data_IF_908865054328
#
_entry.id   IF_908865054328
#
_cell.length_a   1.000
_cell.length_b   1.000
_cell.length_c   1.000
_cell.angle_alpha   90.00
_cell.angle_beta   90.00
_cell.angle_gamma   90.00
#
_symmetry.space_group_name_H-M   'P 1'
#
loop_
_entity.id
_entity.type
_entity.pdbx_description
1 polymer ?
#
# COMPACT_ATOMS: atom_id res chain seq x y z
N UNK A 1 -31.37 5.53 -12.60
CA UNK A 1 -29.95 5.57 -12.07
C UNK A 1 -28.65 4.66 -12.86
N UNK A 2 -29.38 4.61 -14.59
CA UNK A 2 -28.57 3.71 -15.11
C UNK A 2 -27.50 4.18 -16.14
N UNK A 3 -27.71 5.15 -16.39
CA UNK A 3 -27.00 6.10 -17.48
C UNK A 3 -25.23 6.72 -16.86
N UNK A 4 -24.86 6.26 -15.43
CA UNK A 4 -23.21 6.72 -15.04
C UNK A 4 -22.55 5.40 -15.39
N UNK A 5 -22.65 4.42 -16.01
CA UNK A 5 -21.73 3.25 -15.66
C UNK A 5 -21.02 3.27 -17.06
N UNK A 6 -21.07 4.13 -18.10
CA UNK A 6 -20.17 3.67 -19.26
C UNK A 6 -18.80 4.65 -18.39
N UNK A 7 -19.00 5.51 -18.30
CA UNK A 7 -18.04 7.00 -18.08
C UNK A 7 -17.40 7.05 -16.52
N UNK A 8 -18.41 6.20 -16.09
CA UNK A 8 -17.55 5.91 -14.74
C UNK A 8 -17.12 4.64 -14.84
N UNK A 9 -16.87 3.28 -15.59
CA UNK A 9 -16.32 2.35 -16.80
C UNK A 9 -14.51 3.14 -16.94
N UNK A 10 -15.20 3.74 -17.38
CA UNK A 10 -13.83 3.94 -18.24
C UNK A 10 -12.65 4.70 -17.43
N UNK A 11 -13.10 5.84 -16.24
CA UNK A 11 -12.58 6.55 -15.28
C UNK A 11 -11.95 5.08 -14.49
N UNK A 12 -12.89 4.34 -14.11
CA UNK A 12 -12.17 3.04 -13.24
C UNK A 12 -11.05 2.62 -14.47
N UNK A 13 -11.12 2.13 -14.87
CA UNK A 13 -9.98 1.54 -16.29
C UNK A 13 -8.99 2.17 -16.32
N UNK A 14 -8.74 3.80 -16.72
CA UNK A 14 -7.74 4.98 -16.92
C UNK A 14 -7.76 5.14 -15.41
N UNK A 15 -7.84 4.81 -14.07
CA UNK A 15 -7.77 4.83 -12.73
C UNK A 15 -6.53 3.09 -12.17
N UNK A 16 -6.68 2.50 -12.56
CA UNK A 16 -6.32 0.88 -12.82
C UNK A 16 -4.96 1.26 -13.40
N UNK A 17 -4.78 1.63 -14.91
CA UNK A 17 -3.39 2.09 -15.36
C UNK A 17 -2.81 2.81 -14.99
N UNK A 18 -3.11 4.11 -14.08
CA UNK A 18 -2.64 5.11 -13.13
C UNK A 18 -1.56 4.03 -12.34
N UNK A 19 -2.51 3.64 -11.10
CA UNK A 19 -2.35 3.05 -10.08
C UNK A 19 -1.01 1.60 -10.50
N UNK A 20 -1.48 0.76 -11.48
CA UNK A 20 -0.16 -0.40 -11.91
C UNK A 20 1.21 0.99 -12.20
N UNK A 21 0.92 1.85 -12.95
CA UNK A 21 2.20 2.67 -12.97
C UNK A 21 3.23 3.41 -12.01
N UNK A 22 2.06 3.68 -11.14
CA UNK A 22 2.57 3.93 -9.54
C UNK A 22 3.09 2.79 -8.94
N UNK A 23 2.82 1.88 -9.38
CA UNK A 23 3.13 0.62 -8.53
C UNK A 23 4.40 0.23 -9.23
N UNK A 24 4.69 0.58 -10.40
CA UNK A 24 5.94 0.29 -11.16
C UNK A 24 7.05 1.25 -10.91
N UNK A 25 6.93 2.44 -10.24
CA UNK A 25 7.16 3.79 -9.76
C UNK A 25 7.76 2.95 -8.96
N UNK A 26 6.81 2.64 -7.93
CA UNK A 26 7.54 2.73 -6.35
C UNK A 26 7.91 1.64 -5.84
N UNK A 27 8.32 0.58 -7.02
CA UNK A 27 9.03 -0.82 -7.18
C UNK A 27 10.18 -0.77 -7.49
N UNK A 28 10.39 0.60 -8.45
CA UNK A 28 11.55 1.25 -9.01
C UNK A 28 12.38 1.89 -7.65
N UNK A 29 11.29 2.85 -6.96
CA UNK A 29 11.87 3.60 -5.87
C UNK A 29 12.79 2.36 -4.35
N UNK A 30 11.90 1.37 -4.65
CA UNK A 30 11.74 0.58 -3.17
C UNK A 30 13.36 -0.29 -3.43
N UNK A 31 13.85 -0.47 -4.77
CA UNK A 31 15.07 -1.13 -5.35
C UNK A 31 15.90 -0.31 -5.43
N UNK A 32 16.00 0.80 -5.19
CA UNK A 32 16.53 1.96 -4.94
C UNK A 32 17.30 2.86 -3.89
N UNK A 33 16.60 2.60 -2.70
CA UNK A 33 16.60 2.69 -1.66
C UNK A 33 17.78 2.42 -1.06
N UNK A 34 18.52 2.70 -0.19
CA UNK A 34 19.68 2.47 0.71
C UNK A 34 19.53 2.53 2.20
N UNK A 35 18.59 3.08 2.48
CA UNK A 35 17.82 3.57 4.01
C UNK A 35 16.81 2.80 3.76
N UNK A 36 16.98 2.23 5.60
CA UNK A 36 15.72 1.31 5.89
C UNK A 36 14.36 2.09 6.13
N UNK A 37 14.37 3.66 6.19
CA UNK A 37 13.30 4.00 6.05
C UNK A 37 12.67 4.43 4.93
N UNK A 38 13.47 4.21 3.53
CA UNK A 38 12.67 4.31 2.03
C UNK A 38 12.40 2.78 2.21
N UNK A 39 12.79 1.53 2.50
CA UNK A 39 11.94 0.44 2.67
C UNK A 39 10.62 0.45 3.29
N UNK A 40 10.47 0.55 4.51
CA UNK A 40 8.97 0.95 5.28
C UNK A 40 8.29 2.16 4.17
N UNK A 41 8.54 3.20 3.53
CA UNK A 41 7.74 3.99 2.67
C UNK A 41 7.10 2.93 1.72
N UNK A 42 8.28 2.31 0.88
CA UNK A 42 8.39 1.74 -0.32
C UNK A 42 6.94 0.77 0.33
N UNK A 43 7.18 -0.27 1.45
CA UNK A 43 6.15 -1.18 1.80
C UNK A 43 5.15 -0.69 1.70
N UNK A 44 4.84 0.40 2.53
CA UNK A 44 3.46 1.08 3.12
C UNK A 44 2.80 1.61 1.35
N UNK A 45 3.49 2.38 0.46
CA UNK A 45 3.06 2.66 -0.98
C UNK A 45 2.24 1.74 -1.52
N UNK A 46 2.97 0.29 -1.88
CA UNK A 46 2.95 -0.50 -2.71
C UNK A 46 1.61 -1.23 -2.00
N UNK A 47 0.98 -1.26 -0.72
CA UNK A 47 0.07 -1.64 -0.19
C UNK A 47 -1.32 -0.81 -0.43
N UNK A 48 -0.96 0.46 -0.56
CA UNK A 48 -2.11 1.66 -0.37
C UNK A 48 -2.31 1.48 -2.26
N UNK A 49 -2.25 0.95 -2.95
CA UNK A 49 -2.16 1.07 -4.01
C UNK A 49 -3.19 -0.18 -4.54
N UNK A 50 -2.34 -1.77 -3.86
CA UNK A 50 -3.16 -2.95 -3.24
C UNK A 50 -4.70 -2.46 -3.19
N UNK A 51 -4.79 -1.88 -2.00
CA UNK A 51 -5.90 -1.10 -1.54
C UNK A 51 -7.12 -0.93 -2.48
N UNK A 52 -6.31 0.14 -3.04
CA UNK A 52 -7.02 1.74 -3.80
C UNK A 52 -7.20 -0.03 -5.40
N UNK A 53 -6.76 -0.86 -5.56
CA UNK A 53 -7.19 -1.37 -6.40
C UNK A 53 -8.41 -2.26 -6.42
N UNK A 54 -8.22 -2.69 -5.24
CA UNK A 54 -9.17 -3.72 -4.79
C UNK A 54 -10.58 -2.98 -4.24
N UNK A 55 -11.03 -1.84 -3.73
CA UNK A 55 -11.74 -0.57 -3.36
C UNK A 55 -12.31 -0.17 -5.21
N UNK A 56 -11.14 -0.03 -6.05
CA UNK A 56 -12.01 -0.21 -7.85
C UNK A 56 -12.91 -1.02 -7.60
N UNK A 57 -11.61 -2.49 -7.67
CA UNK A 57 -12.17 -3.43 -8.52
C UNK A 57 -13.86 -4.11 -7.53
N UNK A 58 -14.01 -3.85 -6.48
CA UNK A 58 -15.19 -3.97 -5.42
C UNK A 58 -16.29 -2.44 -6.02
N UNK A 59 -15.98 -1.99 -6.72
CA UNK A 59 -16.84 -0.60 -6.89
C UNK A 59 -17.45 -1.18 -8.32
N UNK A 60 -16.65 -1.87 -9.16
CA UNK A 60 -17.37 -2.59 -10.90
C UNK A 60 -17.85 -3.52 -10.49
N UNK A 61 -17.98 -4.43 -9.76
CA UNK A 61 -18.30 -6.04 -9.34
C UNK A 61 -19.88 -5.49 -8.41
N UNK A 62 -19.94 -4.74 -7.50
CA UNK A 62 -21.08 -3.59 -6.73
C UNK A 62 -21.29 -4.94 -5.82
N UNK A 63 -20.39 -5.62 -5.42
CA UNK A 63 -20.37 -6.22 -4.02
C UNK A 63 -19.72 -6.12 -3.06
N UNK A 64 -20.68 -5.53 -2.02
CA UNK A 64 -20.45 -5.26 -0.55
C UNK A 64 -18.76 -5.73 0.02
N UNK A 65 -19.18 -7.48 -0.17
CA UNK A 65 -18.42 -7.81 0.19
C UNK A 65 -16.25 -7.66 0.48
N UNK A 66 -16.48 -6.87 -0.95
CA UNK A 66 -14.91 -6.72 -1.21
C UNK A 66 -14.75 -4.86 -0.36
N UNK A 67 -15.82 -4.24 0.06
CA UNK A 67 -15.21 -2.95 0.67
C UNK A 67 -14.80 -3.20 2.24
N UNK A 68 -15.38 -4.48 2.42
CA UNK A 68 -14.92 -4.88 3.88
C UNK A 68 -13.39 -5.41 3.89
N UNK A 69 -13.36 -6.57 2.84
CA UNK A 69 -11.49 -6.80 2.84
C UNK A 69 -10.95 -5.92 2.38
N UNK A 70 -11.20 -4.82 1.32
CA UNK A 70 -10.34 -3.67 1.44
C UNK A 70 -9.64 -2.97 3.02
N UNK A 71 -10.83 -2.54 3.20
CA UNK A 71 -10.73 -1.80 4.99
C UNK A 71 -10.14 -2.71 5.60
N UNK A 72 -10.08 -4.28 5.77
CA UNK A 72 -9.51 -4.98 6.37
C UNK A 72 -7.95 -4.89 6.08
N UNK A 73 -7.56 -5.30 4.78
CA UNK A 73 -6.14 -5.37 4.00
C UNK A 73 -5.40 -3.87 4.47
N UNK A 74 -6.02 -2.86 4.44
CA UNK A 74 -5.83 -1.29 4.50
C UNK A 74 -5.01 -1.27 6.60
N UNK A 75 -5.93 -1.46 7.36
CA UNK A 75 -5.66 -2.10 8.84
C UNK A 75 -4.51 -2.90 8.67
N UNK A 76 -4.34 -3.94 8.30
CA UNK A 76 -3.40 -5.20 8.70
C UNK A 76 -2.12 -4.51 8.05
N UNK A 77 -1.72 -3.60 6.76
CA UNK A 77 -0.87 -3.02 6.40
C UNK A 77 0.00 -2.02 7.54
N UNK A 78 -1.34 -0.59 7.91
CA UNK A 78 -1.16 -0.23 8.73
C UNK A 78 -0.36 -0.91 10.23
N UNK A 79 -0.97 -1.78 10.52
CA UNK A 79 -0.35 -2.65 11.69
C UNK A 79 1.23 -3.06 11.38
N UNK A 80 1.34 -4.20 10.03
CA UNK A 80 2.61 -4.18 9.69
C UNK A 80 3.98 -3.40 9.66
N UNK A 81 3.18 -2.01 8.95
CA UNK A 81 4.03 -1.41 9.36
C UNK A 81 4.66 -0.75 10.36
N UNK A 82 3.43 -0.34 11.21
CA UNK A 82 3.76 -0.03 12.73
C UNK A 82 4.61 -1.15 13.42
N UNK A 83 3.93 -2.52 13.51
CA UNK A 83 4.96 -3.74 14.07
C UNK A 83 6.87 -3.50 13.47
N UNK A 84 6.83 -3.23 12.15
CA UNK A 84 8.06 -3.22 11.67
C UNK A 84 9.09 -1.52 12.04
N UNK A 85 8.53 -0.86 11.99
CA UNK A 85 9.03 0.09 13.08
C UNK A 85 9.78 -0.05 14.36
N UNK A 86 8.63 -0.24 14.99
CA UNK A 86 8.90 -0.46 16.49
C UNK A 86 10.16 -1.56 16.51
N UNK A 87 9.97 -2.33 16.24
CA UNK A 87 11.13 -3.78 16.01
C UNK A 87 12.59 -3.15 15.20
N UNK A 88 12.51 -1.75 14.20
CA UNK A 88 13.50 -1.65 13.49
C UNK A 88 13.80 -0.56 14.50
N UNK A 89 13.58 0.50 15.28
CA UNK A 89 13.61 1.02 16.31
C UNK A 89 14.08 0.78 17.65
N UNK A 90 13.69 -0.49 17.45
CA UNK A 90 14.42 -1.61 18.68
C UNK A 90 15.62 -2.31 18.65
N UNK A 91 16.25 -2.80 17.45
CA UNK A 91 17.48 -3.34 17.20
C UNK A 91 18.12 -2.77 17.24
N UNK A 92 18.08 -0.95 16.47
CA UNK A 92 18.82 0.15 16.79
C UNK A 92 19.39 0.72 17.59
N UNK A 93 18.37 0.51 18.45
CA UNK A 93 18.96 1.52 19.95
C UNK A 93 19.49 -0.18 20.67
N UNK A 94 19.43 -1.36 20.28
CA UNK A 94 20.19 -2.64 21.09
C UNK A 94 21.92 -2.50 20.39
N UNK A 95 22.18 -2.15 18.92
CA UNK A 95 23.51 -1.74 18.44
C UNK A 95 24.01 -1.12 19.32
N UNK A 96 23.28 0.47 19.38
CA UNK A 96 23.62 1.54 20.25
C UNK A 96 24.67 0.98 21.47
N UNK A 97 23.67 0.43 22.42
CA UNK A 97 24.26 -0.28 23.54
C UNK A 97 25.48 -1.05 23.89
N UNK A 98 25.75 -2.27 22.62
CA UNK A 98 27.14 -2.69 22.36
C UNK A 98 28.01 -1.99 22.27
N UNK A 99 28.28 -1.03 21.56
CA UNK A 99 29.57 0.05 21.29
C UNK A 99 29.64 0.46 22.78
N UNK A 100 28.85 0.86 23.60
CA UNK A 100 29.63 1.92 24.74
C UNK A 100 30.43 1.27 25.98
N UNK A 101 30.53 -0.60 25.48
CA UNK A 101 30.92 -1.24 27.14
C UNK A 101 32.26 -1.28 26.49
#
# INVERSE_FOLDING_TARGET
MAECTPVLRDVLIVLLCILTAVMLLCLIRAVRGPRYTDRLAALNLICTVVVLMVCILSYVLGASYLVDVAILYGLLNLLAVAVLSRISVRRHRERRRGKKS
#
